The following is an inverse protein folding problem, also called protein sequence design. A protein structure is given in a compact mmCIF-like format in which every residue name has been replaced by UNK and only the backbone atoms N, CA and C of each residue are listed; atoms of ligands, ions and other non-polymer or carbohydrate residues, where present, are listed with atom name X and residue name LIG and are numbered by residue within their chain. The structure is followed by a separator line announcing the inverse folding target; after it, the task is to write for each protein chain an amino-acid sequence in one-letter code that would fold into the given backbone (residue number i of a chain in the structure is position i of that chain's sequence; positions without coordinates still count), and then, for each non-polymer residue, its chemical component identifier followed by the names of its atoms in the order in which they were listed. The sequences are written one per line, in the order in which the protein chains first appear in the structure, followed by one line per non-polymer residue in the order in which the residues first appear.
data_IF_305132747849
#
_entry.id   IF_305132747849
#
_cell.length_a   1.000
_cell.length_b   1.000
_cell.length_c   1.000
_cell.angle_alpha   90.00
_cell.angle_beta   90.00
_cell.angle_gamma   90.00
#
_symmetry.space_group_name_H-M   'P 1'
#
loop_
_entity.id
_entity.type
_entity.pdbx_description
1 polymer ?
#
# COMPACT_ATOMS: atom_id res chain seq x y z
N UNK A 1 5.79 12.32 -2.34
CA UNK A 1 6.82 11.37 -2.93
C UNK A 1 7.17 10.54 -1.29
N UNK A 2 7.52 9.55 -1.68
CA UNK A 2 7.95 8.38 -0.47
C UNK A 2 9.56 8.10 -0.34
N UNK A 3 10.39 8.05 0.60
CA UNK A 3 11.63 8.15 0.83
C UNK A 3 12.13 6.99 1.80
N UNK A 4 13.22 6.18 1.73
CA UNK A 4 13.53 5.25 2.41
C UNK A 4 14.50 5.53 3.25
N UNK A 5 14.75 4.77 4.61
CA UNK A 5 15.79 5.26 5.77
C UNK A 5 15.87 3.75 6.08
N UNK A 6 17.36 3.44 6.79
CA UNK A 6 17.46 2.19 7.13
C UNK A 6 18.15 2.66 8.25
N UNK A 7 18.15 1.45 9.31
CA UNK A 7 18.57 1.18 11.09
C UNK A 7 18.81 0.19 10.96
N UNK A 8 19.92 0.02 11.75
CA UNK A 8 20.04 -1.49 12.46
C UNK A 8 19.65 -1.86 13.74
N UNK A 9 19.13 -0.53 14.27
CA UNK A 9 19.10 -0.22 16.01
C UNK A 9 17.60 0.15 16.41
N UNK A 10 16.89 0.84 15.00
CA UNK A 10 15.98 1.16 15.20
C UNK A 10 15.95 3.51 16.32
N UNK A 11 17.25 2.94 16.32
CA UNK A 11 17.07 4.73 16.94
C UNK A 11 18.03 5.59 15.95
N UNK A 12 19.15 4.87 15.23
CA UNK A 12 20.11 6.00 14.19
C UNK A 12 19.83 5.41 12.70
N UNK A 13 19.02 6.16 12.29
CA UNK A 13 18.64 6.06 10.68
C UNK A 13 19.41 6.36 9.25
N UNK A 14 19.57 6.14 8.70
CA UNK A 14 20.81 6.00 7.69
C UNK A 14 19.46 6.62 6.06
N UNK A 15 19.64 7.45 5.67
CA UNK A 15 19.22 7.88 4.17
C UNK A 15 20.34 7.59 3.50
N UNK A 16 20.13 6.61 2.63
CA UNK A 16 21.31 6.55 1.58
C UNK A 16 20.68 7.33 0.22
N UNK A 17 21.48 7.23 -0.72
CA UNK A 17 21.57 8.05 -1.82
C UNK A 17 21.35 6.81 -3.01
N UNK A 18 20.27 6.74 -3.40
CA UNK A 18 19.78 5.67 -4.16
C UNK A 18 19.59 6.16 -5.65
N UNK A 19 19.40 7.04 -6.15
CA UNK A 19 19.36 7.82 -7.50
C UNK A 19 18.61 7.55 -8.03
N UNK A 20 17.18 6.62 -7.91
CA UNK A 20 16.20 6.49 -8.66
C UNK A 20 15.01 7.32 -9.43
N UNK A 21 15.02 8.69 -7.61
CA UNK A 21 13.80 9.72 -8.78
C UNK A 21 14.62 11.06 -8.20
N UNK A 22 14.60 11.90 -9.87
CA UNK A 22 15.02 12.86 -9.29
C UNK A 22 14.14 14.08 -8.98
N UNK A 23 14.64 15.25 -7.70
CA UNK A 23 14.52 15.89 -7.34
C UNK A 23 15.04 17.16 -7.20
N UNK A 24 14.54 18.07 -7.53
CA UNK A 24 15.06 19.77 -7.53
C UNK A 24 16.61 19.83 -8.07
N UNK A 25 16.62 19.06 -9.65
CA UNK A 25 17.98 18.58 -10.25
C UNK A 25 18.67 18.04 -9.82
N UNK A 26 18.50 16.89 -8.93
CA UNK A 26 19.19 15.97 -8.70
C UNK A 26 18.53 15.04 -8.14
N UNK A 27 19.69 13.52 -8.18
CA UNK A 27 19.22 12.46 -7.97
C UNK A 27 19.96 12.08 -6.62
N UNK A 28 20.43 12.80 -6.00
CA UNK A 28 21.26 12.71 -5.11
C UNK A 28 20.56 12.53 -3.60
N UNK A 29 19.69 11.70 -3.45
CA UNK A 29 18.52 11.54 -2.79
C UNK A 29 18.19 10.14 -2.45
N UNK A 30 17.23 9.97 -1.07
CA UNK A 30 16.58 8.74 -0.70
C UNK A 30 15.04 8.46 -1.43
N UNK A 31 14.80 9.09 -2.20
CA UNK A 31 13.64 8.97 -2.76
C UNK A 31 13.25 7.54 -3.33
N UNK A 32 12.52 6.99 -3.40
CA UNK A 32 12.13 5.74 -4.04
C UNK A 32 10.63 5.77 -5.06
N UNK A 33 9.83 6.44 -4.80
CA UNK A 33 8.39 6.78 -5.17
C UNK A 33 8.14 8.13 -5.57
N UNK A 34 7.57 8.51 -6.76
CA UNK A 34 6.97 9.50 -6.85
C UNK A 34 5.27 9.46 -7.31
N UNK A 35 4.14 10.68 -7.27
CA UNK A 35 3.59 10.65 -8.25
C UNK A 35 2.36 9.87 -6.76
N UNK A 36 1.50 9.53 -7.53
CA UNK A 36 -0.02 9.22 -7.19
C UNK A 36 -0.16 7.49 -6.08
N UNK A 37 1.31 7.06 -6.42
CA UNK A 37 1.59 5.96 -5.88
C UNK A 37 1.82 6.44 -4.36
N UNK A 38 2.25 7.48 -4.17
CA UNK A 38 3.19 7.86 -2.85
C UNK A 38 1.55 8.19 -2.10
N UNK A 39 0.46 8.46 -2.76
CA UNK A 39 -0.77 8.44 -1.55
C UNK A 39 -1.57 7.02 -0.49
N UNK A 40 -1.16 6.69 1.23
CA UNK A 40 -1.43 6.45 1.07
C UNK A 40 -0.34 4.47 1.06
N UNK A 41 0.76 4.99 0.23
CA UNK A 41 1.70 3.44 -0.02
C UNK A 41 1.95 2.56 1.75
N UNK A 42 1.37 1.76 2.17
CA UNK A 42 1.31 1.01 3.07
C UNK A 42 2.58 -0.32 2.73
N UNK A 43 4.18 -0.47 3.00
CA UNK A 43 4.65 -1.53 2.57
C UNK A 43 4.38 -2.30 3.69
N UNK A 44 4.31 -3.95 4.00
CA UNK A 44 5.11 -5.24 4.54
C UNK A 44 6.02 -5.81 3.72
N UNK A 45 6.60 -6.58 4.79
CA UNK A 45 7.39 -7.89 4.70
C UNK A 45 6.42 -9.03 4.84
N UNK A 46 6.47 -9.67 3.01
CA UNK A 46 5.96 -10.83 3.42
C UNK A 46 6.14 -12.06 3.90
N UNK A 47 4.95 -12.78 5.32
CA UNK A 47 6.03 -13.70 5.60
C UNK A 47 4.82 -15.16 5.04
N UNK A 48 4.66 -14.84 4.32
CA UNK A 48 3.84 -16.06 3.72
C UNK A 48 5.18 -17.36 3.13
N UNK A 49 5.19 -18.42 3.64
CA UNK A 49 6.43 -19.21 2.96
C UNK A 49 6.63 -19.92 1.90
N UNK A 50 4.91 -19.53 0.93
CA UNK A 50 5.40 -19.61 -0.42
C UNK A 50 5.80 -18.56 -1.14
N UNK A 51 5.86 -17.42 -0.63
CA UNK A 51 6.06 -16.06 -0.89
C UNK A 51 7.19 -16.47 -1.96
N UNK A 52 7.73 -15.73 -3.38
CA UNK A 52 8.43 -15.84 -3.97
C UNK A 52 9.32 -14.82 -3.21
N UNK A 53 10.77 -15.18 -3.30
CA UNK A 53 11.65 -13.61 -2.91
C UNK A 53 11.63 -12.63 -3.88
N UNK A 54 11.42 -12.31 -5.32
CA UNK A 54 11.29 -11.16 -6.12
C UNK A 54 9.89 -10.34 -5.31
N UNK A 55 8.78 -11.17 -4.79
CA UNK A 55 7.91 -9.95 -4.18
C UNK A 55 8.08 -10.22 -2.45
N UNK A 56 8.87 -10.81 -2.39
CA UNK A 56 9.21 -10.80 -0.21
C UNK A 56 8.87 -9.09 -0.15
N UNK A 57 8.33 -8.31 -0.41
CA UNK A 57 7.61 -6.84 -0.19
C UNK A 57 6.64 -6.82 -0.88
N UNK A 58 5.50 -6.32 -0.01
CA UNK A 58 4.30 -6.12 -0.61
C UNK A 58 3.75 -4.65 -0.38
N UNK A 59 3.31 -4.05 -1.33
CA UNK A 59 2.35 -2.56 -0.47
C UNK A 59 0.89 -2.62 -1.51
N UNK A 60 0.50 -2.23 -0.54
CA UNK A 60 -0.99 -2.25 -0.41
C UNK A 60 -0.96 -0.07 -0.82
N UNK A 61 -1.64 0.12 -1.90
CA UNK A 61 -1.70 1.52 -2.24
C UNK A 61 -3.07 2.04 -2.71
N UNK A 62 -3.38 3.46 -2.40
CA UNK A 62 -4.97 4.11 -2.78
C UNK A 62 -4.67 4.57 -4.44
N UNK A 63 -4.82 4.27 -5.55
CA UNK A 63 -5.15 5.13 -6.46
C UNK A 63 -6.05 5.37 -6.82
N UNK A 64 -6.36 6.66 -7.10
CA UNK A 64 -7.46 7.31 -7.67
C UNK A 64 -7.71 7.29 -8.96
N UNK A 65 -7.07 7.41 -10.45
CA UNK A 65 -7.25 7.46 -11.16
C UNK A 65 -6.33 6.63 -12.04
N UNK A 66 -6.64 6.17 -13.33
CA UNK A 66 -8.08 6.13 -14.07
C UNK A 66 -8.62 5.50 -13.34
N UNK A 67 -8.30 4.06 -12.85
CA UNK A 67 -8.99 3.22 -11.80
C UNK A 67 -9.47 3.32 -10.25
N UNK A 68 -10.22 3.75 -9.84
CA UNK A 68 -10.21 4.07 -7.99
C UNK A 68 -10.36 2.41 -7.33
N UNK A 69 -9.44 2.56 -6.58
CA UNK A 69 -9.34 1.45 -5.58
C UNK A 69 -7.72 1.22 -4.93
N UNK A 70 -7.74 -0.08 -4.70
CA UNK A 70 -6.55 -0.41 -3.85
C UNK A 70 -5.51 -1.57 -5.16
N UNK A 71 -4.66 -1.00 -5.16
CA UNK A 71 -3.47 -1.28 -6.00
C UNK A 71 -2.47 -1.78 -5.65
N UNK A 72 -1.70 -2.93 -5.88
CA UNK A 72 -0.93 -3.40 -5.62
C UNK A 72 0.48 -3.78 -5.91
N UNK A 73 1.40 -3.37 -5.17
CA UNK A 73 3.12 -3.30 -5.68
C UNK A 73 3.81 -4.51 -5.02
N UNK A 74 4.71 -4.88 -5.64
CA UNK A 74 5.43 -5.74 -4.57
C UNK A 74 7.50 -5.35 -5.00
N UNK A 75 8.02 -6.11 -4.27
CA UNK A 75 9.31 -5.66 -4.46
C UNK A 75 10.74 -6.55 -3.69
N UNK A 76 11.88 -6.92 -4.58
CA UNK A 76 12.72 -8.10 -4.00
C UNK A 76 13.60 -7.35 -2.79
N UNK A 77 13.52 -5.96 -2.67
CA UNK A 77 14.89 -5.01 -1.91
C UNK A 77 13.72 -4.37 -0.99
N UNK A 78 12.40 -3.73 -1.53
CA UNK A 78 11.95 -3.08 -0.53
C UNK A 78 12.03 -1.08 -1.08
N UNK A 79 12.70 -1.60 -2.23
CA UNK A 79 13.40 0.05 -2.51
C UNK A 79 12.94 0.20 -4.14
N UNK A 80 13.13 -0.84 -5.10
CA UNK A 80 12.33 -0.95 -6.36
C UNK A 80 11.14 -1.52 -6.24
N UNK A 81 9.83 -0.59 -6.30
CA UNK A 81 8.60 -1.26 -6.63
C UNK A 81 8.19 -1.16 -8.10
N UNK A 82 7.64 -2.52 -8.51
CA UNK A 82 6.88 -2.68 -9.41
C UNK A 82 4.86 -3.12 -8.90
N UNK A 83 4.09 -2.74 -9.88
CA UNK A 83 2.96 -3.36 -9.78
C UNK A 83 2.82 -4.39 -10.11
N UNK A 84 1.98 -5.41 -9.41
CA UNK A 84 1.41 -6.76 -9.19
C UNK A 84 0.23 -6.76 -10.12
N UNK A 85 -0.33 -5.69 -10.69
CA UNK A 85 -1.59 -6.29 -11.70
C UNK A 85 -1.69 -4.46 -12.05
N UNK A 86 -2.62 -4.65 -13.36
CA UNK A 86 -3.06 -3.44 -13.77
C UNK A 86 -4.65 -3.33 -13.07
N UNK A 87 -4.96 -3.87 -12.36
CA UNK A 87 -6.45 -4.02 -11.83
C UNK A 87 -6.40 -3.46 -10.41
N UNK A 88 -6.88 -2.92 -9.35
CA UNK A 88 -7.44 -2.78 -7.99
C UNK A 88 -7.96 -4.22 -7.72
N UNK A 89 -7.34 -4.62 -6.71
CA UNK A 89 -7.96 -5.49 -5.78
C UNK A 89 -9.09 -5.30 -5.29
N UNK A 90 -9.46 -3.93 -4.60
CA UNK A 90 -10.29 -3.65 -3.92
C UNK A 90 -10.65 -2.59 -4.45
N UNK A 91 -12.42 -2.81 -4.45
CA UNK A 91 -12.72 -1.20 -5.52
C UNK A 91 -13.88 -0.55 -4.50
N UNK A 92 -14.17 -1.54 -3.62
CA UNK A 92 -15.23 -1.13 -2.41
C UNK A 92 -14.92 -0.53 -1.36
N UNK A 93 -15.09 0.70 -0.69
CA UNK A 93 -14.75 1.12 0.40
C UNK A 93 -13.97 2.57 -0.17
N UNK A 94 -13.68 3.41 1.04
CA UNK A 94 -13.04 4.82 1.03
C UNK A 94 -11.42 4.66 1.37
N UNK A 95 -10.88 5.16 0.73
CA UNK A 95 -8.79 4.54 0.63
C UNK A 95 -8.14 5.58 0.99
N UNK A 96 -8.68 6.73 1.35
CA UNK A 96 -8.43 8.04 1.77
C UNK A 96 -7.53 8.06 3.08
N UNK A 97 -7.47 7.35 3.79
CA UNK A 97 -6.69 7.05 4.94
C UNK A 97 -5.49 5.96 4.92
N UNK A 98 -5.44 5.25 5.97
CA UNK A 98 -3.84 3.88 6.06
C UNK A 98 -4.42 2.74 5.74
N UNK A 99 -4.57 2.04 4.77
CA UNK A 99 -5.16 0.89 4.29
C UNK A 99 -4.23 0.04 5.06
N UNK A 100 -4.27 -1.68 5.16
CA UNK A 100 -3.02 -2.59 5.73
C UNK A 100 -3.36 -3.54 5.13
N UNK A 101 -2.58 -4.50 5.29
CA UNK A 101 -2.31 -6.00 4.47
C UNK A 101 -0.89 -6.64 5.20
N UNK A 102 -1.08 -7.76 5.39
CA UNK A 102 -0.24 -8.76 5.75
C UNK A 102 -0.04 -9.93 5.50
N UNK A 103 0.43 -10.89 5.35
CA UNK A 103 0.12 -12.35 5.99
C UNK A 103 -0.13 -12.94 7.08
N UNK A 104 -1.65 -13.55 7.61
CA UNK A 104 -1.67 -14.15 8.86
C UNK A 104 -1.26 -15.67 8.51
N UNK A 105 0.02 -15.76 9.67
CA UNK A 105 0.44 -17.47 10.22
C UNK A 105 0.12 -18.10 10.45
N UNK A 106 -1.05 -17.56 11.55
CA UNK A 106 -2.21 -18.53 12.08
C UNK A 106 -3.31 -18.58 11.06
N UNK A 107 -3.83 -18.07 10.23
CA UNK A 107 -4.59 -18.26 9.40
C UNK A 107 -4.79 -18.82 7.72
N UNK A 108 -3.13 -18.72 7.84
CA UNK A 108 -2.43 -18.85 6.74
C UNK A 108 -2.97 -18.34 5.14
N UNK A 109 -3.26 -17.11 5.36
CA UNK A 109 -4.54 -15.88 4.25
C UNK A 109 -3.98 -14.64 4.74
N UNK A 110 -3.62 -13.78 3.76
CA UNK A 110 -3.73 -12.32 3.50
C UNK A 110 -5.00 -11.62 4.37
N UNK A 111 -4.67 -10.77 4.99
CA UNK A 111 -5.76 -10.38 5.98
C UNK A 111 -5.79 -8.73 5.22
N UNK A 112 -6.18 -8.03 4.72
CA UNK A 112 -6.57 -6.81 4.48
C UNK A 112 -7.69 -6.01 5.14
N UNK A 113 -7.03 -4.70 6.10
CA UNK A 113 -7.87 -3.79 6.22
C UNK A 113 -7.92 -2.58 5.56
N UNK A 114 -9.24 -2.15 5.29
CA UNK A 114 -9.50 -0.71 4.77
C UNK A 114 -10.80 -0.17 5.02
N UNK A 115 -10.65 1.49 4.73
CA UNK A 115 -11.73 1.85 5.56
C UNK A 115 -12.96 2.12 4.95
N UNK A 116 -14.06 2.23 5.29
CA UNK A 116 -15.52 2.03 4.54
C UNK A 116 -16.08 3.70 5.20
N UNK A 117 -17.20 3.75 4.44
CA UNK A 117 -18.45 4.75 5.37
C UNK A 117 -19.35 3.85 5.50
N UNK A 118 -20.20 4.09 6.84
CA UNK A 118 -21.71 3.93 6.64
C UNK A 118 -22.28 5.04 6.54
N UNK A 119 -23.77 4.67 6.15
CA UNK A 119 -24.80 5.98 6.53
C UNK A 119 -24.95 6.39 5.15
N UNK A 120 -24.84 6.21 4.16
CA UNK A 120 -25.32 6.31 2.92
C UNK A 120 -25.86 4.94 1.76
N UNK A 121 -27.12 5.54 1.46
CA UNK A 121 -27.38 4.32 0.07
C UNK A 121 -26.58 4.01 -1.00
N UNK A 122 -25.76 2.77 -1.01
CA UNK A 122 -24.77 2.12 -2.21
C UNK A 122 -23.40 3.13 -1.60
N UNK A 123 -22.64 2.24 -1.60
CA UNK A 123 -20.99 2.56 -1.14
C UNK A 123 -20.73 3.50 -2.28
N UNK A 124 -21.37 3.57 -3.31
CA UNK A 124 -20.35 4.45 -4.63
C UNK A 124 -20.81 5.78 -4.36
N UNK A 125 -21.88 6.62 -3.46
CA UNK A 125 -21.67 8.37 -3.27
C UNK A 125 -21.47 7.75 -1.94
N UNK A 126 -20.60 8.38 -1.41
CA UNK A 126 -20.28 9.43 0.34
C UNK A 126 -21.57 10.36 0.52
N UNK A 127 -22.51 10.21 1.16
CA UNK A 127 -23.27 11.05 2.02
C UNK A 127 -22.13 12.25 2.41
N UNK A 128 -22.49 13.67 2.39
CA UNK A 128 -21.23 14.42 3.09
C UNK A 128 -20.62 14.18 4.25
N UNK A 129 -19.25 14.36 4.29
CA UNK A 129 -18.30 13.83 5.70
C UNK A 129 -19.14 13.89 6.72
N UNK A 130 -20.19 15.12 6.95
CA UNK A 130 -20.68 15.20 8.22
C UNK A 130 -21.93 14.36 8.53
N UNK A 131 -22.41 13.31 7.14
CA UNK A 131 -23.32 12.09 8.01
C UNK A 131 -23.23 10.57 8.19
N UNK A 132 -21.80 10.43 7.56
CA UNK A 132 -21.07 9.38 7.69
C UNK A 132 -20.78 8.40 8.90
N UNK A 133 -20.94 7.70 9.29
CA UNK A 133 -20.12 7.18 10.35
C UNK A 133 -18.30 6.42 9.45
N UNK A 134 -17.49 6.82 10.30
CA UNK A 134 -16.30 6.00 9.87
C UNK A 134 -15.92 4.71 10.19
N UNK A 135 -16.10 3.42 9.32
CA UNK A 135 -15.64 2.42 9.76
C UNK A 135 -14.30 1.70 9.12
N UNK A 136 -14.28 0.38 9.48
CA UNK A 136 -12.79 -0.42 9.19
C UNK A 136 -13.69 -1.97 8.76
N UNK A 137 -13.37 -2.03 7.15
CA UNK A 137 -13.52 -3.31 6.85
C UNK A 137 -12.53 -4.56 6.63
N UNK A 138 -13.10 -5.59 6.91
CA UNK A 138 -11.95 -6.98 6.69
C UNK A 138 -11.86 -7.32 5.31
N UNK A 139 -10.81 -8.15 4.57
CA UNK A 139 -10.60 -8.37 3.67
C UNK A 139 -9.78 -9.84 4.01
N UNK A 140 -10.00 -10.91 3.18
CA UNK A 140 -9.29 -11.93 3.53
C UNK A 140 -9.07 -13.36 2.13
N UNK A 141 -8.03 -13.28 1.94
CA UNK A 141 -7.73 -14.02 0.29
C UNK A 141 -6.25 -15.25 0.92
N UNK A 142 -6.27 -15.96 0.15
CA UNK A 142 -5.04 -17.16 0.01
C UNK A 142 -4.43 -16.63 -0.71
N UNK A 143 -4.96 -15.50 -1.77
CA UNK A 143 -4.00 -14.83 -2.87
C UNK A 143 -3.68 -13.05 -3.22
N UNK A 144 -3.10 -12.50 -3.24
CA UNK A 144 -3.02 -11.55 -2.45
C UNK A 144 -2.93 -10.29 -3.94
N UNK A 145 -3.06 -11.30 -5.04
CA UNK A 145 -4.12 -10.51 -6.51
C UNK A 145 -5.52 -10.43 -6.02
N UNK A 146 -6.31 -11.05 -4.99
CA UNK A 146 -7.77 -11.43 -5.33
C UNK A 146 -8.56 -11.01 -3.77
#
# INVERSE_FOLDING_TARGET
MTCYAESRDGIHWKRPELGLVEFGGSKKNNIILSGEICHAFVPFKDTNPDCPAEHRYKAIVAIYKPTRGLHVYSSADGIRWSPMSDKPVITTGYFDSMNLAFWDTVRGKYVGFHRALRGGPGMLKPPSHEASTKDVMTATSSNFLQ
#
